data_IF_144175082865
#
_entry.id   IF_144175082865
#
_cell.length_a   1.000
_cell.length_b   1.000
_cell.length_c   1.000
_cell.angle_alpha   90.00
_cell.angle_beta   90.00
_cell.angle_gamma   90.00
#
_symmetry.space_group_name_H-M   'P 1'
#
loop_
_entity.id
_entity.type
_entity.pdbx_description
1 polymer ?
#
# COMPACT_ATOMS: atom_id res chain seq x y z
N UNK A 1 -7.07 17.98 -12.09
CA UNK A 1 -5.39 17.32 -12.14
C UNK A 1 -5.47 16.04 -11.00
N UNK A 2 -5.12 15.00 -11.75
CA UNK A 2 -5.33 13.83 -11.17
C UNK A 2 -3.90 13.40 -10.46
N UNK A 3 -4.11 12.99 -9.06
CA UNK A 3 -2.34 13.04 -7.96
C UNK A 3 -2.38 11.45 -8.61
N UNK A 4 -2.13 11.16 -9.66
CA UNK A 4 -1.74 9.79 -9.89
C UNK A 4 -0.05 9.80 -9.38
N UNK A 5 0.23 9.56 -8.17
CA UNK A 5 1.46 9.64 -7.88
C UNK A 5 1.33 8.66 -7.10
N UNK A 6 0.66 7.68 -6.50
CA UNK A 6 0.60 6.92 -5.23
C UNK A 6 0.56 5.27 -5.94
N UNK A 7 0.22 5.01 -7.25
CA UNK A 7 0.46 3.53 -7.52
C UNK A 7 1.29 3.61 -8.68
N UNK A 8 1.55 2.20 -8.12
CA UNK A 8 2.63 1.53 -8.60
C UNK A 8 1.86 1.40 -10.87
N UNK A 9 3.09 1.87 -11.67
CA UNK A 9 2.77 1.52 -13.02
C UNK A 9 2.54 0.34 -13.46
N UNK A 10 1.64 -0.59 -14.35
CA UNK A 10 0.70 -1.40 -14.17
C UNK A 10 1.85 -2.18 -15.02
N UNK A 11 2.63 -1.89 -16.10
CA UNK A 11 3.65 -2.39 -16.72
C UNK A 11 4.87 -3.15 -16.16
N UNK A 12 4.90 -2.28 -15.11
CA UNK A 12 6.14 -2.35 -14.23
C UNK A 12 5.59 -3.36 -12.97
N UNK A 13 4.25 -3.43 -12.76
CA UNK A 13 3.76 -4.50 -11.83
C UNK A 13 3.62 -5.54 -12.49
N UNK A 14 3.54 -6.01 -13.61
CA UNK A 14 3.24 -7.00 -14.34
C UNK A 14 4.68 -7.54 -14.31
N UNK A 15 5.89 -6.82 -15.04
CA UNK A 15 7.09 -7.25 -14.70
C UNK A 15 7.60 -7.98 -13.49
N UNK A 16 7.37 -7.14 -12.53
CA UNK A 16 7.40 -8.04 -11.37
C UNK A 16 6.46 -9.38 -10.99
N UNK A 17 5.89 -9.19 -11.56
CA UNK A 17 4.92 -10.75 -11.00
C UNK A 17 5.20 -11.71 -12.10
N UNK A 18 5.60 -11.40 -13.50
CA UNK A 18 6.40 -12.54 -14.34
C UNK A 18 7.61 -12.69 -13.78
N UNK A 19 8.53 -11.95 -13.17
CA UNK A 19 9.81 -12.23 -12.71
C UNK A 19 9.48 -13.14 -11.31
N UNK A 20 8.71 -13.24 -10.58
CA UNK A 20 8.01 -14.15 -9.51
C UNK A 20 7.53 -15.43 -9.78
N UNK A 21 6.80 -15.22 -11.27
CA UNK A 21 6.37 -16.74 -11.58
C UNK A 21 7.26 -17.51 -12.32
N UNK A 22 8.33 -16.93 -12.47
CA UNK A 22 9.50 -17.49 -13.25
C UNK A 22 10.17 -18.34 -11.93
N UNK A 23 10.35 -18.38 -10.56
CA UNK A 23 10.64 -18.96 -9.65
C UNK A 23 9.67 -19.53 -8.58
N UNK A 24 8.57 -18.86 -8.93
CA UNK A 24 7.53 -19.90 -8.05
C UNK A 24 7.27 -21.20 -7.89
N UNK A 25 7.60 -21.93 -9.44
CA UNK A 25 7.68 -24.01 -8.97
C UNK A 25 8.80 -24.25 -8.33
N UNK A 26 10.02 -23.54 -8.87
CA UNK A 26 10.85 -23.79 -7.74
C UNK A 26 11.03 -23.60 -6.46
N UNK A 27 10.19 -22.24 -6.26
CA UNK A 27 10.13 -22.01 -4.69
C UNK A 27 9.14 -22.47 -3.64
N UNK A 28 8.18 -23.00 -4.81
CA UNK A 28 6.76 -23.58 -4.36
C UNK A 28 7.56 -25.26 -3.53
N UNK A 29 8.37 -26.07 -4.26
CA UNK A 29 8.68 -27.02 -4.23
C UNK A 29 9.67 -27.26 -3.26
N UNK A 30 10.40 -26.06 -3.23
CA UNK A 30 11.34 -26.47 -1.85
C UNK A 30 10.58 -26.15 -0.80
N UNK A 31 9.60 -24.87 -0.67
CA UNK A 31 9.33 -24.78 0.58
C UNK A 31 8.45 -26.44 0.77
N UNK A 32 7.62 -26.58 -0.09
CA UNK A 32 6.68 -28.18 -0.01
C UNK A 32 8.05 -29.31 1.04
N UNK A 33 9.10 -29.54 0.56
CA UNK A 33 9.87 -29.84 1.35
C UNK A 33 10.69 -29.74 2.23
N UNK A 34 10.73 -28.33 2.65
CA UNK A 34 11.69 -27.71 4.26
C UNK A 34 10.14 -28.23 4.85
N UNK A 35 8.89 -27.60 4.57
CA UNK A 35 7.89 -28.36 6.06
C UNK A 35 7.93 -29.53 6.31
N UNK A 36 7.62 -30.46 5.49
CA UNK A 36 7.82 -31.72 6.12
C UNK A 36 9.62 -32.25 6.85
N UNK A 37 10.12 -31.38 6.86
CA UNK A 37 11.90 -31.60 6.89
C UNK A 37 11.87 -30.74 8.85
N UNK A 38 12.98 -31.56 9.14
CA UNK A 38 13.70 -30.57 10.73
C UNK A 38 13.60 -29.61 10.53
N UNK A 39 13.08 -29.03 11.41
CA UNK A 39 13.11 -27.50 11.59
C UNK A 39 14.08 -27.48 11.81
N UNK A 40 15.49 -27.96 13.19
CA UNK A 40 16.74 -27.93 13.43
C UNK A 40 17.46 -27.93 12.57
N UNK A 41 17.45 -28.42 10.95
CA UNK A 41 18.16 -28.33 10.26
C UNK A 41 18.91 -26.69 10.04
N UNK A 42 20.12 -26.45 9.68
CA UNK A 42 20.97 -25.27 9.21
C UNK A 42 20.38 -25.38 7.43
N UNK A 43 20.08 -23.45 7.50
CA UNK A 43 19.23 -23.21 6.40
C UNK A 43 20.40 -23.50 4.75
N UNK A 44 21.35 -23.47 5.00
CA UNK A 44 21.86 -24.20 3.46
C UNK A 44 22.03 -25.39 3.03
N UNK A 45 21.90 -26.51 4.22
CA UNK A 45 21.17 -27.31 3.99
C UNK A 45 19.64 -28.13 4.00
N UNK A 46 18.50 -26.89 3.88
CA UNK A 46 17.58 -27.35 3.65
C UNK A 46 17.56 -26.79 1.70
N UNK A 47 16.16 -26.92 1.41
CA UNK A 47 15.72 -27.05 -0.09
C UNK A 47 15.78 -25.73 -0.68
N UNK A 48 14.88 -24.76 0.44
CA UNK A 48 15.12 -23.37 0.47
C UNK A 48 16.31 -22.68 0.18
N UNK A 49 17.28 -23.16 0.90
CA UNK A 49 18.91 -23.01 1.24
C UNK A 49 19.69 -22.68 -0.24
N UNK A 50 19.55 -24.02 -0.26
CA UNK A 50 20.00 -24.49 -2.15
C UNK A 50 19.21 -23.96 -2.76
N UNK A 51 17.91 -23.94 -3.02
CA UNK A 51 17.46 -23.01 -4.14
C UNK A 51 17.96 -21.26 -4.33
N UNK A 52 18.14 -20.69 -2.63
CA UNK A 52 18.64 -19.68 -2.75
C UNK A 52 20.32 -19.23 -2.99
N UNK A 53 20.97 -20.49 -2.39
CA UNK A 53 22.17 -20.32 -3.36
C UNK A 53 22.34 -20.28 -4.80
N UNK A 54 21.57 -21.29 -5.32
CA UNK A 54 21.57 -21.26 -6.99
C UNK A 54 21.33 -19.86 -7.50
N UNK A 55 20.55 -19.08 -6.98
CA UNK A 55 20.34 -17.79 -7.54
C UNK A 55 21.19 -16.42 -7.39
N UNK A 56 21.19 -15.97 -8.78
CA UNK A 56 21.94 -14.90 -8.99
C UNK A 56 21.02 -13.34 -7.96
N UNK A 57 22.02 -12.33 -8.19
CA UNK A 57 20.59 -11.26 -7.23
C UNK A 57 19.43 -11.07 -7.93
N UNK A 58 18.88 -10.97 -9.19
CA UNK A 58 17.96 -10.71 -9.87
C UNK A 58 16.56 -11.97 -9.23
N UNK A 59 17.04 -12.75 -9.66
CA UNK A 59 16.26 -14.06 -8.92
C UNK A 59 16.33 -14.38 -7.55
N UNK A 60 17.37 -13.64 -6.65
CA UNK A 60 17.31 -13.84 -4.86
C UNK A 60 16.06 -12.45 -4.82
N UNK A 61 15.84 -11.35 -5.35
CA UNK A 61 14.92 -10.50 -5.59
C UNK A 61 13.78 -10.94 -5.67
N UNK A 62 13.41 -11.58 -6.44
CA UNK A 62 12.15 -11.99 -7.05
C UNK A 62 11.49 -13.09 -6.13
N UNK A 63 12.76 -14.29 -5.91
CA UNK A 63 12.06 -14.93 -4.71
C UNK A 63 11.88 -14.66 -3.53
N UNK A 64 12.71 -13.47 -2.83
CA UNK A 64 12.59 -12.99 -1.65
C UNK A 64 10.90 -11.91 -1.85
N UNK A 65 10.33 -11.48 -3.13
CA UNK A 65 9.31 -10.67 -3.29
C UNK A 65 8.21 -11.93 -3.95
N UNK A 66 8.47 -12.86 -3.98
CA UNK A 66 7.43 -13.98 -4.31
C UNK A 66 7.15 -14.69 -2.87
N UNK A 67 8.31 -15.16 -1.79
CA UNK A 67 7.82 -15.63 -0.75
C UNK A 67 7.39 -14.47 0.39
N UNK A 68 7.65 -13.22 0.09
CA UNK A 68 7.28 -12.06 1.10
C UNK A 68 5.60 -11.72 0.70
N UNK A 69 5.31 -12.05 -0.87
CA UNK A 69 3.59 -11.84 -1.64
C UNK A 69 2.83 -13.04 -0.55
N UNK A 70 3.64 -14.41 -0.68
CA UNK A 70 2.80 -15.82 -0.95
C UNK A 70 2.64 -15.68 0.96
N UNK A 71 3.99 -15.73 1.78
CA UNK A 71 3.67 -15.51 3.66
C UNK A 71 2.71 -15.13 3.72
N UNK A 72 2.86 -13.71 3.65
CA UNK A 72 2.21 -12.33 4.12
C UNK A 72 0.28 -12.77 3.54
N UNK A 73 0.10 -13.15 2.41
CA UNK A 73 -1.18 -14.16 2.20
C UNK A 73 -1.82 -15.31 3.17
N UNK A 74 -0.93 -15.91 3.28
CA UNK A 74 -1.43 -17.69 4.24
C UNK A 74 -0.62 -17.81 5.11
N UNK A 75 -0.87 -16.63 6.24
CA UNK A 75 -0.10 -16.52 7.90
C UNK A 75 -1.13 -17.36 8.70
N UNK A 76 -1.87 -18.55 8.10
CA UNK A 76 -2.00 -19.65 9.24
C UNK A 76 -1.36 -21.04 8.89
N UNK A 77 -0.65 -21.45 10.21
CA UNK A 77 -0.29 -22.45 10.56
C UNK A 77 1.24 -22.93 10.47
N UNK A 78 1.49 -22.97 9.32
CA UNK A 78 2.96 -23.70 8.25
C UNK A 78 3.47 -22.45 7.47
N UNK A 79 3.92 -21.62 7.77
CA UNK A 79 5.20 -20.31 6.93
C UNK A 79 6.32 -20.52 7.46
N UNK A 80 6.55 -21.56 8.58
CA UNK A 80 8.12 -21.43 8.77
C UNK A 80 8.60 -21.25 7.87
N UNK A 81 8.73 -22.60 7.22
CA UNK A 81 10.02 -22.03 6.26
C UNK A 81 10.36 -21.02 4.91
N UNK A 82 8.80 -20.23 4.83
CA UNK A 82 8.95 -19.36 3.61
C UNK A 82 9.70 -17.94 4.69
N UNK A 83 9.38 -17.98 6.09
CA UNK A 83 9.88 -16.98 7.41
C UNK A 83 11.16 -16.90 7.39
N UNK A 84 11.90 -18.32 7.34
CA UNK A 84 13.17 -18.28 7.16
C UNK A 84 13.76 -17.54 5.70
N UNK A 85 13.17 -18.04 5.17
CA UNK A 85 13.09 -17.74 3.51
C UNK A 85 14.15 -16.35 3.54
N UNK A 86 12.59 -15.84 3.85
CA UNK A 86 12.73 -13.87 3.71
C UNK A 86 13.63 -13.30 4.48
N UNK A 87 13.78 -14.04 5.78
CA UNK A 87 14.67 -13.56 6.65
C UNK A 87 15.94 -13.41 6.24
N UNK A 88 16.95 -15.08 5.38
CA UNK A 88 17.42 -15.04 5.16
C UNK A 88 17.70 -14.06 3.82
N UNK A 89 17.04 -13.99 2.83
CA UNK A 89 17.29 -12.63 1.91
C UNK A 89 17.33 -11.61 2.48
N UNK A 90 16.62 -10.97 3.62
CA UNK A 90 16.70 -9.91 4.24
C UNK A 90 18.20 -9.64 5.06
N UNK A 91 18.94 -10.25 5.14
CA UNK A 91 20.26 -10.46 6.11
C UNK A 91 21.34 -10.57 4.80
N UNK A 92 20.83 -10.84 3.31
CA UNK A 92 21.89 -10.75 2.56
C UNK A 92 22.11 -9.41 1.95
N UNK A 93 23.11 -8.61 1.59
CA UNK A 93 23.57 -7.42 1.46
C UNK A 93 23.96 -6.98 -0.31
N UNK A 94 23.80 -5.84 -0.65
CA UNK A 94 24.08 -5.60 -2.26
C UNK A 94 23.41 -6.93 -3.08
N UNK A 95 22.04 -6.95 -2.73
CA UNK A 95 20.54 -7.74 -4.12
C UNK A 95 20.48 -6.19 -4.57
N UNK A 96 20.47 -5.37 -4.59
CA UNK A 96 20.24 -4.17 -5.71
C UNK A 96 18.98 -3.66 -6.24
N UNK A 97 18.49 -3.70 -4.62
CA UNK A 97 16.98 -3.25 -4.41
C UNK A 97 16.77 -1.87 -5.43
N UNK A 98 15.59 -2.11 -5.85
CA UNK A 98 14.94 -1.14 -6.85
C UNK A 98 14.18 -0.29 -5.73
N UNK A 99 13.71 0.98 -6.18
CA UNK A 99 12.52 1.64 -5.26
C UNK A 99 10.81 0.98 -5.64
N UNK A 100 11.30 0.85 -6.92
CA UNK A 100 9.85 0.56 -7.55
C UNK A 100 9.29 -0.94 -6.30
N UNK A 101 10.50 -2.02 -6.28
CA UNK A 101 10.15 -2.69 -5.36
C UNK A 101 9.97 -3.11 -4.00
N UNK A 102 10.89 -2.20 -3.68
CA UNK A 102 10.62 -1.32 -2.03
C UNK A 102 9.31 -0.86 -2.42
N UNK A 103 8.69 0.16 -3.25
CA UNK A 103 7.44 0.20 -2.56
C UNK A 103 6.04 -0.59 -3.21
N UNK A 104 6.28 -1.31 -3.79
CA UNK A 104 5.75 -2.74 -3.62
C UNK A 104 5.63 -3.47 -2.60
N UNK A 105 6.56 -4.05 -1.86
CA UNK A 105 7.13 -5.03 -0.59
C UNK A 105 6.03 -3.82 0.37
N UNK A 106 6.22 -2.94 0.58
CA UNK A 106 6.00 -1.93 1.30
C UNK A 106 4.15 -1.72 1.10
N UNK A 107 3.77 -1.64 -0.31
CA UNK A 107 2.41 -1.58 -0.08
C UNK A 107 1.49 -3.34 0.22
N UNK A 108 2.49 -4.12 -0.55
CA UNK A 108 1.79 -5.56 0.10
C UNK A 108 1.87 -5.92 1.63
N UNK A 109 2.81 -5.48 2.55
CA UNK A 109 3.13 -5.18 3.88
C UNK A 109 1.63 -4.45 4.84
N UNK A 110 1.45 -3.26 3.97
CA UNK A 110 0.18 -2.66 5.04
C UNK A 110 -1.20 -3.07 4.50
N UNK A 111 -1.09 -3.89 3.01
CA UNK A 111 -1.92 -4.64 2.60
C UNK A 111 -2.75 -6.02 3.53
N UNK A 112 -1.12 -6.72 4.38
CA UNK A 112 -1.75 -7.49 5.15
C UNK A 112 -1.77 -7.21 6.40
N UNK A 113 -2.73 -8.56 7.39
CA UNK A 113 -3.49 -7.99 8.11
C UNK A 113 -2.28 -8.13 9.44
N UNK A 114 -2.32 -7.47 10.45
CA UNK A 114 -1.64 -6.48 11.47
C UNK A 114 -0.68 -7.35 12.32
N UNK A 115 -1.06 -8.54 12.68
CA UNK A 115 -0.79 -9.73 13.74
C UNK A 115 0.39 -10.10 12.77
N UNK A 116 0.68 -10.39 11.19
CA UNK A 116 2.26 -10.29 10.72
C UNK A 116 3.31 -10.06 11.20
N UNK A 117 3.97 -10.03 12.21
CA UNK A 117 4.57 -9.49 12.65
C UNK A 117 5.90 -9.48 12.05
N UNK A 118 6.32 -10.18 10.73
CA UNK A 118 7.51 -10.33 10.16
C UNK A 118 6.93 -9.37 8.61
N UNK A 119 6.17 -8.78 8.31
CA UNK A 119 6.03 -8.20 7.33
C UNK A 119 6.56 -6.75 7.48
N UNK A 120 7.25 -6.66 7.96
CA UNK A 120 8.15 -5.66 7.46
C UNK A 120 9.89 -5.80 7.39
N UNK A 121 9.57 -7.49 7.68
CA UNK A 121 11.53 -7.92 7.41
C UNK A 121 12.36 -7.51 6.58
N UNK A 122 11.81 -7.69 5.14
CA UNK A 122 12.36 -7.57 3.73
C UNK A 122 12.15 -6.26 3.15
N UNK A 123 10.91 -5.23 3.36
CA UNK A 123 11.11 -3.89 2.87
C UNK A 123 12.18 -3.17 3.57
N UNK A 124 12.47 -3.11 4.75
CA UNK A 124 13.38 -2.50 6.17
C UNK A 124 14.59 -2.63 5.35
N UNK A 125 15.02 -4.16 5.39
CA UNK A 125 16.23 -4.33 4.84
C UNK A 125 16.27 -4.05 3.52
N UNK A 126 15.70 -4.29 2.58
CA UNK A 126 15.75 -3.60 1.28
C UNK A 126 15.84 -2.06 1.16
N UNK A 127 15.43 -1.39 1.98
CA UNK A 127 15.28 -0.10 2.20
C UNK A 127 16.77 0.59 2.39
N UNK A 128 17.27 -0.31 3.46
CA UNK A 128 18.88 -0.23 3.46
C UNK A 128 19.96 -0.11 2.69
N UNK A 129 19.31 -0.56 1.47
CA UNK A 129 20.62 -0.59 0.68
C UNK A 129 20.45 0.12 -0.76
N UNK A 130 19.40 1.22 -0.59
CA UNK A 130 18.68 2.25 -1.30
C UNK A 130 19.79 3.61 -0.64
N UNK A 131 20.29 4.57 -1.84
CA UNK A 131 20.94 5.78 -2.04
C UNK A 131 20.11 6.90 -1.04
N UNK A 132 20.29 7.85 -0.60
CA UNK A 132 19.14 9.11 0.35
C UNK A 132 18.13 9.97 -0.65
N UNK A 133 19.14 9.62 -2.34
CA UNK A 133 18.40 10.26 -3.15
C UNK A 133 16.95 9.33 -3.54
N UNK A 134 17.58 8.20 -3.62
CA UNK A 134 16.27 7.39 -4.07
C UNK A 134 14.99 6.91 -2.61
N UNK A 135 15.40 7.29 -1.61
CA UNK A 135 14.59 7.10 -0.09
C UNK A 135 13.40 8.70 -0.63
N UNK A 136 13.57 9.44 -0.96
CA UNK A 136 12.98 10.82 -1.22
C UNK A 136 12.18 10.20 -2.58
N UNK A 137 11.76 9.36 -2.87
CA UNK A 137 11.07 9.41 -3.78
C UNK A 137 9.81 8.11 -3.28
N UNK A 138 10.28 7.58 -2.57
CA UNK A 138 8.97 6.77 -1.30
C UNK A 138 8.30 8.02 -0.38
N UNK A 139 6.69 7.75 -0.63
CA UNK A 139 6.03 8.49 0.08
C UNK A 139 6.50 8.31 1.69
N UNK A 140 6.68 9.31 2.09
CA UNK A 140 6.74 9.74 3.39
C UNK A 140 6.08 8.86 4.15
N UNK A 141 4.51 9.33 3.90
CA UNK A 141 3.27 8.68 4.96
C UNK A 141 3.96 7.41 5.00
N UNK A 142 4.60 6.08 4.14
CA UNK A 142 4.49 4.63 4.03
C UNK A 142 6.45 4.42 5.04
N UNK A 143 7.09 5.34 4.93
CA UNK A 143 8.16 5.82 6.27
C UNK A 143 7.89 6.29 7.19
N UNK A 144 6.90 7.23 7.60
CA UNK A 144 6.37 7.01 9.05
C UNK A 144 5.95 5.72 9.44
N UNK A 145 4.77 5.30 8.54
CA UNK A 145 4.58 4.06 9.70
C UNK A 145 4.76 3.14 9.44
N UNK A 146 6.09 3.10 8.91
CA UNK A 146 7.37 1.53 8.98
C UNK A 146 7.67 1.85 10.19
N UNK A 147 8.36 3.61 10.57
CA UNK A 147 9.01 3.66 11.90
C UNK A 147 8.13 3.12 12.88
N UNK A 148 6.27 3.09 13.15
CA UNK A 148 5.43 3.33 14.06
C UNK A 148 5.43 1.85 14.33
N UNK A 149 5.81 0.82 12.89
CA UNK A 149 5.33 -0.61 13.10
C UNK A 149 6.50 -1.48 13.50
N UNK A 150 7.54 -0.69 12.98
CA UNK A 150 9.15 -1.63 13.36
C UNK A 150 9.92 -0.67 14.45
N UNK A 151 9.74 -0.87 15.50
CA UNK A 151 10.51 0.18 16.42
C UNK A 151 11.99 0.40 16.62
N UNK A 152 12.74 -0.92 15.62
CA UNK A 152 14.06 -1.49 15.83
C UNK A 152 14.53 -1.14 13.91
N UNK A 153 14.98 0.31 14.11
CA UNK A 153 16.33 -0.24 13.19
C UNK A 153 15.85 0.30 11.77
N UNK A 154 15.27 1.52 11.90
CA UNK A 154 15.63 2.22 10.52
C UNK A 154 17.10 3.05 11.02
N UNK A 155 17.97 3.26 9.80
CA UNK A 155 18.44 4.64 9.80
C UNK A 155 18.18 5.77 10.19
N UNK A 156 18.31 6.48 11.53
CA UNK A 156 17.61 7.13 12.69
C UNK A 156 18.54 8.24 11.25
N UNK A 157 19.35 8.13 9.77
CA UNK A 157 20.32 9.12 9.44
C UNK A 157 19.69 9.52 7.80
N UNK A 158 18.94 8.60 7.80
CA UNK A 158 17.55 8.41 6.14
C UNK A 158 16.72 9.68 6.84
N UNK A 159 16.14 9.16 8.20
CA UNK A 159 15.38 9.90 8.71
C UNK A 159 15.01 11.19 8.90
N UNK A 160 16.29 11.38 9.22
CA UNK A 160 16.70 13.14 9.71
C UNK A 160 16.66 13.72 8.86
N UNK A 161 17.60 13.11 7.62
CA UNK A 161 18.14 14.51 6.54
C UNK A 161 16.27 14.82 5.86
N UNK A 162 15.88 13.60 5.67
CA UNK A 162 13.94 14.10 5.70
C UNK A 162 13.36 14.67 6.04
N UNK A 163 13.75 14.78 7.66
CA UNK A 163 12.85 15.61 8.34
C UNK A 163 13.28 17.17 8.44
N UNK A 164 14.36 17.12 8.01
CA UNK A 164 15.18 18.44 7.67
C UNK A 164 15.14 19.44 6.54
N UNK A 165 14.73 18.43 5.16
CA UNK A 165 14.42 18.85 4.05
C UNK A 165 13.08 18.86 3.59
N UNK A 166 11.89 19.13 4.45
CA UNK A 166 10.45 19.75 4.55
C UNK A 166 10.84 21.00 3.77
N UNK A 167 9.68 21.75 2.30
CA UNK A 167 10.09 22.65 2.33
C UNK A 167 10.56 24.20 2.71
N UNK A 168 11.42 24.26 2.74
CA UNK A 168 11.66 26.07 3.48
C UNK A 168 12.01 26.77 2.20
N UNK A 169 11.35 26.81 1.33
CA UNK A 169 10.88 26.80 -0.23
C UNK A 169 9.25 28.09 -0.38
N UNK A 170 8.86 28.37 0.76
CA UNK A 170 7.51 28.90 0.72
C UNK A 170 7.47 30.42 1.71
N UNK A 171 8.39 30.38 2.42
CA UNK A 171 8.14 31.90 3.13
C UNK A 171 9.42 32.63 2.71
N UNK A 172 9.49 33.26 1.65
CA UNK A 172 10.03 35.02 1.61
C UNK A 172 10.03 35.62 0.66
N UNK A 173 8.48 36.34 0.23
CA UNK A 173 8.27 37.51 -0.25
C UNK A 173 7.62 38.35 0.59
N UNK A 174 7.49 39.22 1.61
CA UNK A 174 7.22 39.92 2.21
C UNK A 174 7.53 41.12 1.32
N UNK A 175 6.25 42.38 0.92
CA UNK A 175 6.04 43.56 1.97
C UNK A 175 4.59 43.83 1.98
N UNK A 176 4.38 43.34 3.66
CA UNK A 176 3.95 45.22 4.01
C UNK A 176 3.53 46.10 3.41
N UNK A 177 2.23 46.19 3.70
CA UNK A 177 1.44 47.45 4.00
C UNK A 177 0.21 47.70 4.46
N UNK A 178 0.02 47.90 5.59
CA UNK A 178 -1.25 48.11 6.57
C UNK A 178 -1.63 49.79 5.92
N UNK A 179 -3.15 50.00 6.08
CA UNK A 179 -3.53 50.97 6.74
C UNK A 179 -5.10 50.88 7.24
N UNK A 180 -4.91 50.80 8.59
CA UNK A 180 -6.04 51.82 9.41
C UNK A 180 -7.32 51.88 9.15
N UNK A 181 -8.63 51.67 9.77
CA UNK A 181 -10.07 52.09 9.88
C UNK A 181 -11.10 52.69 8.87
N UNK A 182 -11.69 53.55 9.85
CA UNK A 182 -12.57 52.75 10.41
C UNK A 182 -14.23 52.22 9.86
N UNK A 183 -14.95 51.40 10.74
CA UNK A 183 -16.35 51.57 11.00
C UNK A 183 -17.53 52.69 10.72
N UNK A 184 -17.92 51.42 9.30
CA UNK A 184 -19.78 52.37 9.54
C UNK A 184 -20.58 50.78 8.83
N UNK A 185 -21.97 50.58 10.05
CA UNK A 185 -22.69 50.44 9.30
C UNK A 185 -24.07 51.61 8.62
N UNK A 186 -24.47 51.33 7.74
CA UNK A 186 -25.92 51.40 8.11
C UNK A 186 -27.03 50.19 7.86
N UNK A 187 -27.77 49.82 9.00
CA UNK A 187 -29.21 49.67 8.41
C UNK A 187 -30.27 50.08 7.68
N UNK A 188 -30.72 49.26 6.54
CA UNK A 188 -32.31 50.03 6.35
C UNK A 188 -32.71 48.70 5.01
N UNK A 189 -33.59 47.61 5.05
CA UNK A 189 -35.10 47.67 5.85
C UNK A 189 -35.65 47.44 4.31
N UNK A 190 -36.43 46.43 4.55
CA UNK A 190 -37.92 46.03 3.84
C UNK A 190 -38.06 45.99 2.62
N UNK A 191 -38.22 44.65 1.77
CA UNK A 191 -39.83 44.68 0.88
C UNK A 191 -39.79 43.06 0.79
N UNK A 192 -40.35 42.68 1.40
CA UNK A 192 -41.04 41.09 0.77
C UNK A 192 -42.23 41.54 -0.16
N UNK A 193 -43.11 40.60 -1.00
CA UNK A 193 -43.16 40.26 -2.16
C UNK A 193 -44.33 40.91 -3.12
N UNK A 194 -44.72 40.81 -4.24
CA UNK A 194 -46.10 40.39 -4.98
C UNK A 194 -46.34 39.39 -4.89
N UNK A 195 -47.06 38.75 -4.39
CA UNK A 195 -47.96 37.23 -4.77
C UNK A 195 -49.19 38.29 -5.88
N UNK A 196 -49.02 37.20 -6.90
CA UNK A 196 -50.52 37.07 -8.42
C UNK A 196 -50.22 35.85 -8.45
N UNK A 197 -51.59 35.22 -8.42
CA UNK A 197 -52.05 34.23 -8.88
C UNK A 197 -53.73 34.39 -8.72
N UNK A 198 -54.53 34.07 -9.38
CA UNK A 198 -55.09 32.56 -10.12
C UNK A 198 -55.13 32.45 -11.25
N UNK A 199 -55.53 31.09 -11.93
CA UNK A 199 -57.06 30.14 -11.99
C UNK A 199 -56.59 29.09 -13.53
N UNK A 200 -56.85 28.13 -13.51
CA UNK A 200 -56.99 26.87 -14.41
C UNK A 200 -57.08 25.13 -13.38
N UNK A 201 -57.70 24.92 -12.83
CA UNK A 201 -57.96 23.21 -12.44
C UNK A 201 -59.25 23.42 -12.85
N UNK A 202 -59.71 21.91 -12.90
CA UNK A 202 -59.88 21.15 -12.44
C UNK A 202 -59.34 19.80 -12.69
N UNK A 203 -58.74 18.71 -11.88
CA UNK A 203 -59.67 18.22 -10.54
C UNK A 203 -59.91 16.63 -11.90
N UNK A 204 -60.10 15.68 -11.50
CA UNK A 204 -59.67 14.54 -10.39
C UNK A 204 -58.96 13.31 -10.60
N UNK A 205 -58.53 13.38 -9.15
CA UNK A 205 -57.95 11.52 -8.91
C UNK A 205 -59.13 10.51 -9.07
N UNK A 206 -58.36 9.30 -8.60
CA UNK A 206 -57.97 8.21 -8.61
C UNK A 206 -58.86 6.94 -8.50
N UNK A 207 -58.73 5.81 -9.19
CA UNK A 207 -58.98 4.02 -8.78
C UNK A 207 -57.89 3.29 -8.77
N UNK A 208 -57.95 2.90 -7.48
CA UNK A 208 -57.64 1.44 -7.12
C UNK A 208 -59.05 0.71 -7.54
N UNK A 209 -58.70 -0.86 -8.16
CA UNK A 209 -59.36 -2.20 -7.91
C UNK A 209 -58.64 -3.11 -8.32
N UNK A 210 -58.35 -3.93 -7.58
CA UNK A 210 -58.54 -4.81 -7.23
C UNK A 210 -59.19 -5.96 -8.24
N UNK A 211 -58.56 -7.41 -8.35
CA UNK A 211 -59.94 -8.34 -9.27
C UNK A 211 -58.59 -9.82 -9.84
N UNK A 212 -58.42 -10.20 -9.00
CA UNK A 212 -58.48 -12.00 -8.84
C UNK A 212 -58.68 -12.19 -10.57
N UNK A 213 -57.86 -13.69 -11.11
CA UNK A 213 -57.67 -14.60 -11.52
C UNK A 213 -56.91 -15.63 -11.62
N UNK A 214 -56.27 -16.25 -10.69
CA UNK A 214 -56.92 -18.09 -10.69
C UNK A 214 -56.80 -18.63 -11.83
N UNK A 215 -55.67 -19.65 -12.00
CA UNK A 215 -55.34 -21.05 -12.92
C UNK A 215 -53.74 -21.60 -12.33
N UNK A 216 -53.88 -22.13 -11.38
CA UNK A 216 -53.57 -23.56 -11.21
C UNK A 216 -52.88 -24.18 -12.61
N UNK A 217 -51.50 -24.88 -11.53
CA UNK A 217 -51.37 -26.02 -11.93
C UNK A 217 -51.17 -26.97 -13.25
N UNK A 218 -50.52 -27.51 -13.93
CA UNK A 218 -50.49 -28.84 -13.72
C UNK A 218 -48.49 -28.88 -14.66
N UNK A 219 -47.74 -30.45 -13.67
CA UNK A 219 -46.76 -31.08 -14.67
C UNK A 219 -45.57 -30.33 -15.28
#
# INVERSE_FOLDING_TARGET
MRSDSTRLDRAVLQGFYDRMRAVAPAAYGAMERDRTADPARAFPDTACGRLAASLEADGLRALGMWAHHWCLRFYDDDTRAGRRLVREIAARSGLGWTTDEIRWLLGESYAAHPAADQRFTLPTAALRELPSAALRELPSVALEKLSTAAPRELPSVALGELSTAAPRELLSTAPRELPTGPRELPSSEHREPPRTVPRGLPAAEPTVLDGAGVGRRVD
#
